data_IF_043488538573
#
_entry.id   IF_043488538573
#
_cell.length_a   1.000
_cell.length_b   1.000
_cell.length_c   1.000
_cell.angle_alpha   90.00
_cell.angle_beta   90.00
_cell.angle_gamma   90.00
#
_symmetry.space_group_name_H-M   'P 1'
#
loop_
_entity.id
_entity.type
_entity.pdbx_description
1 polymer ?
#
# COMPACT_ATOMS: atom_id res chain seq x y z
N UNK A 1 -1.95 6.43 16.19
CA UNK A 1 -0.81 4.72 16.11
C UNK A 1 -2.05 3.78 16.49
N UNK A 2 -2.91 3.76 17.22
CA UNK A 2 -3.80 2.20 17.45
C UNK A 2 -4.70 2.28 16.30
N UNK A 3 -4.93 2.92 15.46
CA UNK A 3 -5.82 3.50 14.03
C UNK A 3 -5.13 2.43 13.37
N UNK A 4 -3.82 2.54 13.25
CA UNK A 4 -2.84 1.57 12.67
C UNK A 4 -2.50 0.43 13.37
N UNK A 5 -2.59 0.06 14.52
CA UNK A 5 -2.79 -1.28 15.22
C UNK A 5 -4.03 -2.11 14.76
N UNK A 6 -4.76 -1.26 15.01
CA UNK A 6 -6.21 -2.23 13.88
C UNK A 6 -6.04 -2.47 12.36
N UNK A 7 -5.91 -1.98 11.76
CA UNK A 7 -5.01 -1.63 10.38
C UNK A 7 -4.09 -3.18 10.35
N UNK A 8 -3.25 -3.03 10.61
CA UNK A 8 -2.10 -4.23 10.91
C UNK A 8 -2.58 -5.43 10.91
N UNK A 9 -3.31 -5.59 12.25
CA UNK A 9 -4.02 -6.60 12.32
C UNK A 9 -4.92 -7.11 11.61
N UNK A 10 -5.76 -6.38 11.03
CA UNK A 10 -7.18 -7.07 10.19
C UNK A 10 -6.34 -7.40 8.85
N UNK A 11 -5.22 -6.94 8.26
CA UNK A 11 -4.74 -6.52 7.08
C UNK A 11 -3.96 -7.96 6.89
N UNK A 12 -3.47 -8.25 8.41
CA UNK A 12 -2.79 -9.62 8.41
C UNK A 12 -3.72 -11.31 7.99
N UNK A 13 -4.91 -11.14 9.00
CA UNK A 13 -5.68 -11.97 8.55
C UNK A 13 -6.00 -12.06 6.94
N UNK A 14 -6.25 -10.68 6.03
CA UNK A 14 -6.37 -10.27 5.18
C UNK A 14 -5.03 -11.59 3.73
N UNK A 15 -3.93 -10.99 4.13
CA UNK A 15 -2.92 -11.90 3.82
C UNK A 15 -2.68 -12.82 3.79
N UNK A 16 -3.09 -13.89 4.91
CA UNK A 16 -3.01 -15.18 5.65
C UNK A 16 -4.11 -15.34 4.36
N UNK A 17 -5.23 -15.00 4.45
CA UNK A 17 -6.06 -16.09 3.68
C UNK A 17 -5.67 -15.68 2.32
N UNK A 18 -5.57 -14.88 1.83
CA UNK A 18 -5.18 -14.41 0.56
C UNK A 18 -3.96 -15.35 -0.20
N UNK A 19 -2.74 -15.62 1.01
CA UNK A 19 -1.95 -16.86 0.70
C UNK A 19 -2.11 -17.93 0.83
N UNK A 20 -3.59 -18.45 1.49
CA UNK A 20 -4.22 -19.67 1.68
C UNK A 20 -4.93 -19.76 0.28
N UNK A 21 -5.38 -19.10 0.01
CA UNK A 21 -5.38 -19.45 -1.71
C UNK A 21 -4.48 -19.92 -2.73
N UNK A 22 -3.65 -19.04 -2.61
CA UNK A 22 -2.59 -19.36 -3.78
C UNK A 22 -2.04 -20.63 -3.21
N UNK A 23 -1.56 -20.52 -1.90
CA UNK A 23 -1.01 -21.88 -1.74
C UNK A 23 -1.62 -23.01 -2.10
N UNK A 24 -2.76 -23.38 -1.86
CA UNK A 24 -3.67 -24.50 -2.66
C UNK A 24 -3.88 -24.63 -4.05
N UNK A 25 -4.64 -23.00 -4.87
CA UNK A 25 -4.56 -23.63 -5.93
C UNK A 25 -3.83 -23.40 -6.76
N UNK A 26 -2.46 -22.79 -6.37
CA UNK A 26 -1.21 -21.90 -6.85
C UNK A 26 -1.82 -20.77 -8.24
N UNK A 27 -2.78 -20.16 -8.19
CA UNK A 27 -3.19 -19.12 -8.88
C UNK A 27 -3.29 -18.07 -7.64
N UNK A 28 -2.98 -16.32 -8.31
CA UNK A 28 -4.05 -15.84 -7.71
C UNK A 28 -5.36 -15.77 -7.07
N UNK A 29 -5.88 -14.50 -5.89
CA UNK A 29 -6.94 -14.75 -5.54
C UNK A 29 -8.10 -14.08 -6.39
N UNK A 30 -7.33 -13.01 -7.48
CA UNK A 30 -8.44 -12.53 -9.06
C UNK A 30 -8.97 -13.79 -9.70
N UNK A 31 -7.86 -14.66 -10.09
CA UNK A 31 -8.31 -15.36 -10.62
C UNK A 31 -9.50 -16.81 -9.78
N UNK A 32 -9.70 -16.45 -8.68
CA UNK A 32 -10.91 -16.92 -7.55
C UNK A 32 -12.20 -16.21 -7.74
N UNK A 33 -11.80 -15.12 -7.70
CA UNK A 33 -12.52 -14.14 -7.72
C UNK A 33 -13.76 -14.47 -9.48
N UNK A 34 -12.83 -14.29 -10.46
CA UNK A 34 -13.38 -14.43 -11.65
C UNK A 34 -14.24 -15.34 -11.84
N UNK A 35 -14.08 -17.04 -10.97
CA UNK A 35 -15.33 -17.92 -11.19
C UNK A 35 -16.34 -17.35 -10.03
N UNK A 36 -16.94 -16.61 -9.94
CA UNK A 36 -17.84 -16.22 -9.17
C UNK A 36 -18.96 -15.69 -9.27
N UNK A 37 -19.87 -16.26 -9.18
CA UNK A 37 -21.23 -15.60 -10.04
C UNK A 37 -21.00 -13.59 -9.67
N UNK A 38 -21.69 -12.68 -10.14
CA UNK A 38 -21.94 -13.14 -11.63
C UNK A 38 -21.10 -13.38 -12.75
N UNK A 39 -19.95 -13.63 -12.86
CA UNK A 39 -19.32 -14.26 -13.89
C UNK A 39 -17.84 -12.84 -13.86
N UNK A 40 -17.07 -13.44 -14.58
CA UNK A 40 -15.82 -12.94 -15.27
C UNK A 40 -15.83 -11.43 -15.44
N UNK A 41 -17.12 -11.06 -16.41
CA UNK A 41 -17.22 -9.72 -16.65
C UNK A 41 -17.47 -8.84 -16.14
N UNK A 42 -18.16 -8.96 -15.31
CA UNK A 42 -18.55 -8.70 -14.10
C UNK A 42 -17.51 -7.89 -12.68
N UNK A 43 -16.24 -9.00 -12.42
CA UNK A 43 -15.53 -9.25 -11.28
C UNK A 43 -14.07 -7.99 -12.07
N UNK A 44 -14.34 -8.53 -13.50
CA UNK A 44 -12.99 -7.53 -13.95
C UNK A 44 -14.14 -5.84 -14.16
N UNK A 45 -14.97 -5.40 -14.06
CA UNK A 45 -15.65 -4.24 -14.14
C UNK A 45 -15.30 -3.83 -12.62
N UNK A 46 -15.58 -4.32 -11.70
CA UNK A 46 -15.30 -4.07 -10.50
C UNK A 46 -13.69 -4.06 -9.75
N UNK A 47 -13.16 -4.81 -10.36
CA UNK A 47 -11.54 -4.85 -10.37
C UNK A 47 -11.05 -3.54 -11.05
N UNK A 48 -11.03 -3.39 -12.40
CA UNK A 48 -11.02 -2.19 -12.63
C UNK A 48 -11.76 -0.63 -12.53
N UNK A 49 -12.49 -0.75 -11.19
CA UNK A 49 -13.09 0.53 -10.49
C UNK A 49 -12.41 0.51 -9.30
N UNK A 50 -11.84 -0.39 -8.88
CA UNK A 50 -11.27 -0.51 -7.27
C UNK A 50 -9.81 -0.09 -7.89
N UNK A 51 -8.89 -0.76 -9.31
CA UNK A 51 -7.70 -0.09 -9.56
C UNK A 51 -7.26 0.99 -10.22
N UNK A 52 -8.88 2.14 -10.14
CA UNK A 52 -8.85 3.35 -10.74
C UNK A 52 -7.69 4.12 -9.79
N UNK A 53 -6.88 4.20 -8.65
CA UNK A 53 -6.21 4.49 -7.44
C UNK A 53 -4.84 4.20 -8.07
N UNK A 54 -4.66 3.21 -8.57
CA UNK A 54 -3.05 3.00 -9.19
C UNK A 54 -2.72 3.14 -10.04
N UNK A 55 -3.62 4.00 -11.42
CA UNK A 55 -3.22 5.28 -12.03
C UNK A 55 -2.75 6.22 -11.95
N UNK A 56 -3.05 6.40 -10.53
CA UNK A 56 -2.46 7.97 -10.01
C UNK A 56 -0.79 7.93 -9.79
N UNK A 57 -0.20 8.48 -10.57
CA UNK A 57 0.82 8.63 -9.90
C UNK A 57 1.81 9.66 -8.57
N UNK A 58 0.72 9.24 -8.27
CA UNK A 58 1.29 10.40 -6.39
C UNK A 58 2.73 9.93 -5.91
N UNK A 59 3.37 8.95 -5.76
CA UNK A 59 4.64 8.67 -5.24
C UNK A 59 5.41 9.14 -5.74
N UNK A 60 5.43 9.02 -7.24
CA UNK A 60 6.42 10.11 -7.99
C UNK A 60 6.30 11.42 -8.17
N UNK A 61 4.83 12.03 -7.90
CA UNK A 61 5.09 13.30 -7.77
C UNK A 61 5.36 14.08 -6.59
N UNK A 62 5.38 13.05 -5.14
CA UNK A 62 6.04 13.48 -4.08
C UNK A 62 7.86 13.42 -3.82
N UNK A 63 8.19 11.99 -4.80
CA UNK A 63 9.29 12.24 -4.86
C UNK A 63 10.35 13.69 -6.09
N UNK A 64 9.52 14.00 -6.97
CA UNK A 64 9.54 15.01 -7.37
C UNK A 64 9.86 16.33 -6.47
N UNK A 65 8.94 16.88 -6.17
CA UNK A 65 9.18 17.86 -4.36
C UNK A 65 10.75 17.75 -3.55
N UNK A 66 10.75 16.31 -3.40
CA UNK A 66 11.98 16.04 -2.70
C UNK A 66 13.49 16.49 -3.97
N UNK A 67 12.90 15.71 -4.67
CA UNK A 67 14.25 16.58 -6.28
C UNK A 67 14.36 18.16 -5.96
N UNK A 68 13.23 18.41 -6.47
CA UNK A 68 13.14 19.96 -6.60
C UNK A 68 14.00 20.57 -5.25
N UNK A 69 13.36 20.11 -3.99
CA UNK A 69 13.82 20.78 -2.26
C UNK A 69 15.47 20.31 -2.92
N UNK A 70 16.19 19.33 -3.33
CA UNK A 70 17.40 19.42 -3.26
C UNK A 70 18.28 19.95 -4.03
N UNK A 71 17.40 20.36 -5.17
CA UNK A 71 17.67 21.28 -6.46
C UNK A 71 18.10 22.62 -5.58
N UNK A 72 17.01 23.22 -5.06
CA UNK A 72 16.84 24.84 -4.85
C UNK A 72 17.34 24.63 -3.68
N UNK A 73 17.77 24.27 -2.90
CA UNK A 73 18.07 24.78 -1.31
C UNK A 73 17.16 24.73 -0.31
N UNK A 74 15.51 25.04 -0.82
CA UNK A 74 14.73 25.24 -0.19
C UNK A 74 13.41 24.06 -0.36
N UNK A 75 12.20 24.22 0.28
CA UNK A 75 11.29 24.24 -0.17
C UNK A 75 10.57 24.66 -1.53
N UNK A 76 9.97 23.83 -2.41
CA UNK A 76 9.14 24.54 -3.63
C UNK A 76 7.96 25.82 -3.37
N UNK A 77 7.97 26.31 -4.06
CA UNK A 77 6.75 27.37 -3.92
C UNK A 77 5.48 26.94 -5.17
N UNK A 78 4.54 27.71 -5.20
CA UNK A 78 3.51 27.53 -6.56
C UNK A 78 4.63 28.23 -7.68
N UNK A 79 5.42 29.25 -7.44
CA UNK A 79 6.57 29.40 -8.73
C UNK A 79 7.12 28.84 -9.20
N UNK A 80 7.41 27.04 -8.51
CA UNK A 80 8.55 26.45 -9.05
C UNK A 80 7.61 25.42 -9.60
N UNK A 81 6.45 26.01 -10.15
CA UNK A 81 5.90 24.45 -10.42
C UNK A 81 6.07 24.10 -11.59
N UNK A 82 6.88 24.39 -13.05
CA UNK A 82 7.00 24.02 -13.80
C UNK A 82 8.01 23.20 -13.49
N UNK A 83 9.29 23.48 -12.79
CA UNK A 83 10.43 21.96 -12.42
C UNK A 83 9.92 21.35 -11.67
N UNK A 84 9.05 21.39 -10.23
CA UNK A 84 8.48 20.20 -9.43
C UNK A 84 7.63 19.43 -10.66
N UNK A 85 6.57 19.87 -12.01
CA UNK A 85 5.84 18.99 -12.92
C UNK A 85 6.94 18.29 -13.72
N UNK A 86 7.92 18.79 -14.18
CA UNK A 86 9.07 18.44 -15.40
C UNK A 86 9.89 17.20 -14.52
N UNK A 87 9.83 17.05 -13.56
CA UNK A 87 10.54 16.45 -12.39
C UNK A 87 9.62 15.09 -12.34
N UNK A 88 8.50 15.18 -12.23
CA UNK A 88 7.17 14.60 -11.47
C UNK A 88 7.31 13.75 -12.76
N UNK A 89 7.54 14.28 -14.32
CA UNK A 89 7.42 13.40 -15.44
C UNK A 89 8.56 12.64 -15.98
N UNK A 90 9.56 13.00 -15.57
CA UNK A 90 10.73 12.31 -15.66
C UNK A 90 10.99 11.15 -14.24
N UNK A 91 10.78 11.23 -13.64
CA UNK A 91 10.19 10.39 -12.07
C UNK A 91 9.79 9.31 -13.10
N UNK A 92 8.66 9.75 -13.23
CA UNK A 92 7.38 8.63 -13.54
C UNK A 92 7.84 7.88 -14.55
N UNK A 93 8.74 8.79 -15.78
CA UNK A 93 9.34 7.83 -16.95
C UNK A 93 10.48 6.81 -16.60
N UNK A 94 11.15 7.31 -15.45
CA UNK A 94 12.74 6.78 -14.73
C UNK A 94 12.12 5.63 -14.23
N UNK A 95 11.10 5.30 -13.09
CA UNK A 95 10.30 4.13 -12.27
C UNK A 95 10.22 3.22 -13.29
N UNK A 96 9.84 3.72 -14.45
CA UNK A 96 9.29 2.65 -15.80
C UNK A 96 10.11 1.48 -16.39
N UNK A 97 11.05 2.53 -16.47
CA UNK A 97 12.31 1.99 -17.27
C UNK A 97 12.90 0.37 -17.06
N UNK A 98 13.40 0.60 -15.45
CA UNK A 98 13.51 -0.67 -15.37
C UNK A 98 12.75 -2.05 -15.47
N UNK A 99 11.47 -1.83 -15.24
CA UNK A 99 10.17 -2.52 -15.10
C UNK A 99 9.95 -3.05 -16.69
N UNK A 100 10.77 -2.26 -17.50
CA UNK A 100 10.88 -2.41 -19.33
C UNK A 100 11.55 -3.20 -19.73
N UNK A 101 13.03 -3.21 -18.90
CA UNK A 101 14.46 -3.76 -19.04
C UNK A 101 14.83 -5.45 -18.36
N UNK A 102 13.75 -5.49 -17.24
CA UNK A 102 14.61 -6.21 -16.46
C UNK A 102 14.21 -7.69 -16.82
N UNK A 103 15.30 -8.66 -17.05
CA UNK A 103 15.32 -10.12 -17.37
C UNK A 103 14.83 -10.70 -16.80
N UNK A 104 14.82 -10.64 -15.15
CA UNK A 104 13.96 -10.90 -14.09
C UNK A 104 13.86 -9.75 -12.72
N UNK A 105 12.60 -8.80 -13.47
CA UNK A 105 12.17 -8.06 -13.02
C UNK A 105 11.75 -8.46 -11.06
N UNK A 106 11.58 -9.79 -10.60
CA UNK A 106 11.47 -9.59 -9.31
C UNK A 106 12.80 -10.22 -8.73
N UNK A 107 14.00 -10.21 -8.85
CA UNK A 107 15.25 -10.48 -8.47
C UNK A 107 15.33 -9.14 -8.45
N UNK A 108 15.48 -8.33 -9.58
CA UNK A 108 15.49 -6.82 -9.31
C UNK A 108 15.25 -5.99 -7.89
N UNK A 109 13.62 -6.07 -8.37
CA UNK A 109 12.10 -5.67 -7.58
C UNK A 109 13.22 -6.24 -5.96
N UNK A 110 13.22 -7.25 -5.46
CA UNK A 110 13.65 -7.63 -4.22
C UNK A 110 15.13 -6.95 -3.93
N UNK A 111 16.04 -6.84 -4.60
CA UNK A 111 17.20 -6.23 -4.10
C UNK A 111 16.99 -4.81 -3.77
N UNK A 112 16.13 -4.16 -4.80
CA UNK A 112 15.90 -2.81 -4.59
C UNK A 112 14.71 -2.78 -3.34
N UNK A 113 14.08 -3.46 -3.08
CA UNK A 113 13.13 -3.33 -1.79
C UNK A 113 14.01 -3.52 -0.49
N UNK A 114 14.77 -4.67 -0.89
CA UNK A 114 15.62 -4.96 0.54
C UNK A 114 16.59 -3.53 0.59
N UNK A 115 17.46 -3.43 0.08
CA UNK A 115 17.94 -2.10 0.28
C UNK A 115 17.24 -1.02 0.90
N UNK A 116 15.61 -0.44 0.10
CA UNK A 116 15.07 0.19 0.80
C UNK A 116 15.01 -0.10 2.16
N UNK A 117 14.18 -1.18 2.48
CA UNK A 117 13.70 -1.27 3.74
C UNK A 117 14.65 -1.07 5.02
N UNK A 118 16.01 -1.72 4.38
CA UNK A 118 17.21 -1.41 5.40
C UNK A 118 17.35 0.01 5.69
N UNK A 119 17.65 0.55 4.66
CA UNK A 119 18.11 2.40 4.40
C UNK A 119 17.09 3.15 5.21
N UNK A 120 16.03 2.53 4.88
CA UNK A 120 14.67 3.79 5.58
C UNK A 120 14.73 3.14 6.83
N UNK A 121 14.69 2.03 7.05
CA UNK A 121 14.78 1.64 8.59
C UNK A 121 15.73 1.77 10.06
N UNK A 122 17.35 2.05 8.89
CA UNK A 122 18.28 1.59 9.68
C UNK A 122 18.34 3.82 9.95
N UNK A 123 17.94 4.26 8.93
CA UNK A 123 18.01 5.72 9.11
C UNK A 123 16.91 6.73 10.48
N UNK A 124 15.96 5.91 10.16
CA UNK A 124 14.60 6.08 11.19
C UNK A 124 15.23 5.40 12.38
N UNK A 125 16.00 4.45 12.73
CA UNK A 125 15.99 4.08 14.08
C UNK A 125 17.17 4.72 14.71
N UNK A 126 18.51 4.81 13.66
CA UNK A 126 19.51 5.79 14.09
C UNK A 126 19.06 7.02 14.53
N UNK A 127 18.16 7.73 13.76
CA UNK A 127 18.09 9.16 14.02
C UNK A 127 17.27 8.88 15.78
N UNK A 128 16.36 8.17 15.86
CA UNK A 128 14.89 7.47 16.88
C UNK A 128 16.36 7.11 18.23
N UNK A 129 17.36 6.54 17.69
CA UNK A 129 18.30 6.48 18.71
C UNK A 129 19.24 7.43 19.67
N UNK A 130 19.70 8.19 19.10
CA UNK A 130 20.74 9.30 18.93
C UNK A 130 19.63 10.63 18.86
N UNK A 131 18.73 10.96 19.10
CA UNK A 131 18.00 12.46 18.80
C UNK A 131 16.79 12.38 19.40
N UNK A 132 15.79 11.19 19.61
CA UNK A 132 14.94 11.36 20.53
C UNK A 132 14.53 10.40 21.77
N UNK A 133 14.35 11.32 22.58
CA UNK A 133 14.05 11.15 24.29
C UNK A 133 13.09 9.62 24.38
N UNK A 134 13.22 9.57 24.98
CA UNK A 134 13.07 8.13 26.13
C UNK A 134 11.21 8.19 25.60
N UNK A 135 10.69 9.69 25.79
CA UNK A 135 9.43 9.67 26.31
C UNK A 135 8.91 9.82 24.84
N UNK A 136 9.81 9.94 24.07
CA UNK A 136 9.11 9.97 22.44
C UNK A 136 9.06 8.61 21.94
N UNK A 137 10.06 8.06 22.21
CA UNK A 137 9.15 6.63 22.01
C UNK A 137 8.07 5.89 23.13
N UNK A 138 8.36 5.94 24.11
CA UNK A 138 7.08 5.57 25.31
C UNK A 138 5.77 6.29 24.33
N UNK A 139 5.61 7.38 24.26
CA UNK A 139 4.45 8.31 23.28
C UNK A 139 3.49 7.25 22.05
N UNK A 140 5.22 6.84 21.45
CA UNK A 140 4.63 6.27 19.67
C UNK A 140 4.15 4.97 20.21
N UNK A 141 5.24 4.21 20.57
CA UNK A 141 4.79 2.85 21.04
C UNK A 141 3.35 2.69 22.60
N UNK A 142 3.06 3.20 23.20
CA UNK A 142 1.87 3.58 23.83
C UNK A 142 0.85 3.86 22.80
N UNK A 143 0.83 4.97 22.22
CA UNK A 143 0.35 4.92 21.34
C UNK A 143 -0.58 4.03 19.77
N UNK A 144 0.10 2.78 20.01
CA UNK A 144 -0.84 1.82 19.42
C UNK A 144 -1.77 1.14 20.15
N UNK A 145 -1.38 1.42 21.70
CA UNK A 145 -2.71 0.74 22.75
C UNK A 145 -3.55 1.66 23.13
N UNK A 146 -3.65 3.42 22.59
CA UNK A 146 -4.30 4.11 23.23
C UNK A 146 -5.72 4.37 22.54
N UNK A 147 -6.37 3.23 22.24
CA UNK A 147 -8.01 3.04 21.78
C UNK A 147 -8.70 3.83 22.05
N UNK A 148 -9.79 4.14 20.74
CA UNK A 148 -10.24 5.48 21.29
C UNK A 148 -9.93 6.84 20.71
N UNK A 149 -8.38 7.04 21.02
CA UNK A 149 -8.08 8.47 21.28
C UNK A 149 -8.20 9.27 19.89
N UNK A 150 -8.44 10.27 19.33
CA UNK A 150 -8.87 10.64 17.97
C UNK A 150 -8.40 12.07 18.19
N UNK A 151 -7.83 12.69 17.17
CA UNK A 151 -7.58 14.36 16.82
C UNK A 151 -9.05 15.09 16.69
N UNK A 152 -9.39 16.10 17.70
CA UNK A 152 -10.46 16.94 17.97
C UNK A 152 -9.92 18.24 17.71
N UNK A 153 -10.95 19.34 17.77
CA UNK A 153 -10.70 20.31 18.06
C UNK A 153 -11.50 20.71 18.79
N UNK A 154 -10.44 21.51 20.35
CA UNK A 154 -11.45 21.68 21.35
C UNK A 154 -12.44 23.36 20.75
N UNK A 155 -12.79 23.89 21.90
CA UNK A 155 -13.94 25.16 21.25
C UNK A 155 -13.34 26.22 20.65
N UNK A 156 -11.79 26.60 21.38
CA UNK A 156 -10.89 27.84 20.84
C UNK A 156 -10.63 27.11 19.12
N UNK A 157 -10.36 26.09 18.58
CA UNK A 157 -10.01 25.54 17.19
C UNK A 157 -8.42 25.02 17.10
N UNK A 158 -8.25 24.47 18.83
CA UNK A 158 -6.60 23.84 18.42
C UNK A 158 -7.01 22.37 18.13
N UNK A 159 -5.98 21.87 17.63
CA UNK A 159 -6.03 20.56 17.65
C UNK A 159 -6.10 19.98 19.34
N UNK A 160 -6.84 18.91 19.39
CA UNK A 160 -6.73 17.89 20.69
C UNK A 160 -7.10 16.72 20.49
N UNK A 161 -6.47 15.58 21.50
CA UNK A 161 -7.15 14.20 21.24
C UNK A 161 -7.69 14.14 22.21
N UNK A 162 -8.95 13.53 22.03
CA UNK A 162 -9.98 13.13 22.77
C UNK A 162 -10.61 11.69 22.66
N UNK A 163 -10.74 10.97 23.91
CA UNK A 163 -10.91 9.49 23.90
C UNK A 163 -12.35 9.91 23.29
N UNK A 164 -12.51 8.84 22.11
CA UNK A 164 -14.26 8.81 21.82
C UNK A 164 -15.29 8.31 23.25
N UNK A 165 -14.43 7.25 23.52
CA UNK A 165 -14.91 6.17 25.10
C UNK A 165 -15.20 7.19 26.18
N UNK A 166 -14.48 7.68 26.34
CA UNK A 166 -14.44 8.62 27.56
C UNK A 166 -15.68 9.99 27.62
N UNK A 167 -15.78 10.00 26.38
CA UNK A 167 -16.05 11.26 25.94
C UNK A 167 -17.75 10.71 25.67
N UNK A 168 -18.23 9.74 25.34
CA UNK A 168 -19.45 9.13 25.18
C UNK A 168 -20.25 8.70 26.53
N UNK A 169 -18.76 8.71 27.60
CA UNK A 169 -19.12 8.14 29.25
C UNK A 169 -19.60 9.40 30.06
N UNK A 170 -18.89 10.02 29.54
CA UNK A 170 -19.08 11.50 30.54
C UNK A 170 -19.85 12.43 29.92
N UNK A 171 -19.54 12.76 28.82
CA UNK A 171 -20.71 14.06 27.82
C UNK A 171 -21.66 13.37 27.25
N UNK A 172 -22.25 11.76 27.20
CA UNK A 172 -22.79 11.37 26.19
C UNK A 172 -22.78 11.71 24.95
N UNK A 173 -22.32 12.44 24.13
CA UNK A 173 -22.19 12.89 22.86
C UNK A 173 -20.37 12.07 22.17
N UNK A 174 -21.29 12.04 20.73
CA UNK A 174 -19.66 11.91 20.07
C UNK A 174 -18.96 12.92 20.16
N UNK A 175 -17.25 13.07 20.36
CA UNK A 175 -17.19 14.40 19.62
C UNK A 175 -16.94 14.66 18.10
N UNK A 176 -17.30 15.48 17.61
CA UNK A 176 -17.50 16.18 16.52
C UNK A 176 -15.74 15.91 16.13
N UNK A 177 -15.57 15.06 15.26
CA UNK A 177 -14.32 14.80 14.25
C UNK A 177 -14.28 15.90 12.88
N UNK A 178 -13.49 17.03 13.21
CA UNK A 178 -13.13 17.79 11.67
C UNK A 178 -13.52 17.14 10.58
N UNK A 179 -13.91 17.03 9.54
CA UNK A 179 -14.20 16.80 7.93
C UNK A 179 -12.62 16.09 7.72
N UNK A 180 -12.04 16.90 7.42
CA UNK A 180 -10.36 16.84 7.22
C UNK A 180 -9.42 15.76 7.71
N UNK A 181 -10.03 15.74 9.24
CA UNK A 181 -9.46 14.43 9.56
C UNK A 181 -10.02 13.33 9.72
N UNK A 182 -11.31 13.35 9.27
CA UNK A 182 -12.09 11.87 8.98
C UNK A 182 -10.92 11.22 7.73
N UNK A 183 -10.82 11.91 6.56
CA UNK A 183 -10.29 11.70 5.61
C UNK A 183 -8.61 11.07 5.39
N UNK A 184 -7.77 11.96 6.37
CA UNK A 184 -6.96 11.59 7.31
C UNK A 184 -6.50 10.71 7.54
N UNK A 185 -7.20 10.36 8.40
CA UNK A 185 -7.37 8.90 9.32
C UNK A 185 -7.46 7.72 8.20
N UNK A 186 -8.33 7.87 7.47
CA UNK A 186 -8.69 6.74 6.84
C UNK A 186 -7.42 6.60 5.83
N UNK A 187 -6.92 7.66 5.56
CA UNK A 187 -5.97 7.61 4.44
C UNK A 187 -4.60 6.79 5.46
N UNK A 188 -4.26 7.47 6.49
CA UNK A 188 -3.53 6.53 7.79
C UNK A 188 -3.66 5.16 8.04
N UNK A 189 -4.83 4.71 7.79
CA UNK A 189 -5.06 3.18 8.14
C UNK A 189 -4.66 2.51 6.68
N UNK A 190 -5.13 3.51 5.12
CA UNK A 190 -5.16 2.61 4.24
C UNK A 190 -3.73 2.09 3.92
N UNK A 191 -2.64 2.94 4.20
CA UNK A 191 -0.87 3.17 4.29
C UNK A 191 -0.28 2.03 5.34
N UNK A 192 -1.13 1.79 6.47
CA UNK A 192 -0.49 1.36 8.05
C UNK A 192 0.07 -0.58 7.67
N UNK A 193 -0.55 -0.95 6.50
CA UNK A 193 -0.01 -2.31 6.13
C UNK A 193 -0.16 -2.25 4.33
N UNK A 194 0.27 -1.39 3.38
CA UNK A 194 0.56 -0.89 2.53
C UNK A 194 -1.22 -0.83 1.67
N UNK A 195 -2.32 -1.70 2.25
CA UNK A 195 -3.95 -1.47 2.01
C UNK A 195 -3.92 -1.80 0.28
N UNK A 196 -5.51 -1.40 0.17
CA UNK A 196 -5.98 -1.82 -0.86
C UNK A 196 -5.67 -3.11 -1.94
N UNK A 197 -5.76 -2.94 -3.23
CA UNK A 197 -5.66 -3.99 -3.83
C UNK A 197 -4.35 -4.66 -3.66
N UNK A 198 -3.30 -4.19 -3.06
CA UNK A 198 -1.71 -4.16 -3.52
C UNK A 198 -1.55 -5.49 -1.98
N UNK A 199 -2.65 -5.50 -1.07
CA UNK A 199 -2.15 -6.70 -0.07
C UNK A 199 -2.55 -7.94 -0.78
N UNK A 200 -3.68 -8.04 -2.15
CA UNK A 200 -4.08 -9.11 -2.71
C UNK A 200 -3.21 -9.42 -3.56
N UNK A 201 -1.94 -8.17 -3.84
CA UNK A 201 -0.95 -9.10 -4.91
C UNK A 201 0.47 -10.11 -3.98
N UNK A 202 0.35 -10.11 -2.82
CA UNK A 202 0.24 -11.23 -1.80
C UNK A 202 0.45 -12.68 -2.56
N UNK A 203 -0.79 -13.00 -3.21
CA UNK A 203 -1.26 -14.43 -3.52
C UNK A 203 -0.62 -14.43 -4.47
N UNK A 204 -0.05 -13.35 -5.46
CA UNK A 204 1.07 -13.63 -6.94
C UNK A 204 2.15 -14.23 -6.59
N UNK A 205 2.53 -13.03 -5.11
CA UNK A 205 3.75 -13.57 -4.71
C UNK A 205 4.35 -14.80 -4.13
N UNK A 206 3.26 -15.51 -3.31
CA UNK A 206 2.95 -16.84 -3.11
C UNK A 206 2.84 -17.89 -4.42
N UNK A 207 2.42 -17.96 -5.74
CA UNK A 207 2.51 -18.29 -6.63
C UNK A 207 3.84 -17.91 -7.16
N UNK A 208 4.28 -16.77 -7.27
CA UNK A 208 5.95 -17.10 -8.16
C UNK A 208 7.00 -17.08 -7.34
N UNK A 209 6.82 -17.32 -6.23
CA UNK A 209 7.61 -17.56 -5.61
C UNK A 209 8.08 -19.56 -5.27
N UNK A 210 7.05 -19.94 -6.04
CA UNK A 210 6.70 -21.57 -6.17
C UNK A 210 6.08 -22.16 -5.22
N UNK A 211 5.52 -20.97 -3.88
CA UNK A 211 5.26 -22.12 -2.91
C UNK A 211 3.85 -22.87 -2.46
N UNK A 212 3.61 -23.42 -2.03
CA UNK A 212 2.72 -25.42 -2.46
C UNK A 212 2.63 -24.93 -3.65
N UNK A 213 1.75 -24.74 -4.35
CA UNK A 213 0.39 -25.47 -5.97
C UNK A 213 1.41 -24.36 -6.25
N UNK A 214 1.72 -23.06 -6.40
CA UNK A 214 2.50 -22.14 -7.07
C UNK A 214 3.75 -22.55 -8.16
N UNK A 215 4.51 -24.11 -7.56
CA UNK A 215 5.30 -24.28 -8.04
C UNK A 215 4.63 -25.67 -9.30
N UNK A 216 3.37 -25.88 -9.41
CA UNK A 216 3.19 -26.58 -10.32
C UNK A 216 2.34 -25.39 -11.32
N UNK A 217 2.07 -24.08 -11.72
CA UNK A 217 1.41 -23.75 -12.12
C UNK A 217 2.22 -22.56 -13.26
N UNK A 218 3.59 -22.00 -12.54
CA UNK A 218 4.80 -21.34 -12.99
C UNK A 218 4.04 -20.48 -13.04
N UNK A 219 5.08 -19.09 -13.61
CA UNK A 219 5.05 -17.62 -13.58
C UNK A 219 5.11 -17.01 -14.46
N UNK A 220 4.67 -15.46 -14.59
CA UNK A 220 5.09 -14.85 -15.18
C UNK A 220 6.33 -14.61 -15.97
N UNK A 221 6.97 -14.56 -17.46
CA UNK A 221 7.97 -14.51 -17.57
C UNK A 221 8.47 -13.17 -17.96
N UNK A 222 9.58 -12.76 -17.36
CA UNK A 222 10.13 -11.43 -18.40
C UNK A 222 9.99 -10.92 -20.19
N UNK A 223 10.22 -9.83 -20.55
CA UNK A 223 11.06 -9.70 -21.66
C UNK A 223 11.84 -10.65 -22.30
N UNK A 224 12.82 -10.25 -21.76
CA UNK A 224 14.40 -10.65 -21.62
C UNK A 224 15.12 -11.40 -21.01
N UNK A 225 15.39 -12.99 -21.64
CA UNK A 225 15.67 -14.14 -21.15
C UNK A 225 14.34 -14.51 -20.37
N UNK A 226 13.59 -14.58 -20.27
CA UNK A 226 12.64 -15.46 -19.52
C UNK A 226 11.58 -16.56 -20.21
N UNK A 227 12.62 -17.11 -21.82
CA UNK A 227 12.15 -17.83 -22.78
C UNK A 227 11.42 -19.03 -22.52
N UNK A 228 11.61 -19.55 -21.62
CA UNK A 228 10.86 -21.11 -20.86
C UNK A 228 9.76 -21.07 -20.32
N UNK A 229 9.40 -19.81 -19.73
CA UNK A 229 8.75 -20.07 -18.50
C UNK A 229 7.11 -20.28 -18.84
N UNK A 230 6.65 -21.02 -18.71
CA UNK A 230 5.22 -21.08 -19.10
C UNK A 230 4.20 -20.98 -17.95
N UNK A 231 3.05 -20.51 -18.21
CA UNK A 231 1.98 -20.06 -17.40
C UNK A 231 0.87 -20.42 -17.82
N UNK A 232 0.03 -21.86 -16.88
CA UNK A 232 -1.00 -21.98 -16.98
C UNK A 232 -2.23 -21.03 -17.03
N UNK A 233 -3.39 -21.70 -17.74
CA UNK A 233 -4.55 -21.09 -17.93
C UNK A 233 -5.28 -21.25 -16.96
N UNK A 234 -5.13 -21.85 -16.14
CA UNK A 234 -5.82 -22.67 -14.74
C UNK A 234 -4.89 -23.44 -13.81
N UNK A 235 -4.73 -22.98 -12.89
CA UNK A 235 -4.31 -23.78 -11.44
C UNK A 235 -4.22 -25.55 -11.81
N UNK A 236 -3.32 -25.57 -10.60
CA UNK A 236 -3.25 -27.09 -9.91
C UNK A 236 -4.14 -27.17 -8.51
N UNK A 237 -4.68 -28.18 -8.14
CA UNK A 237 -4.82 -28.42 -6.58
C UNK A 237 -3.97 -29.92 -6.33
N UNK A 238 -4.05 -30.31 -5.17
CA UNK A 238 -3.64 -31.36 -4.66
C UNK A 238 -4.91 -32.38 -4.32
N UNK A 239 -4.40 -33.98 -4.20
CA UNK A 239 -5.51 -34.27 -3.64
C UNK A 239 -5.59 -34.53 -2.31
N UNK A 240 -6.89 -34.77 -1.54
CA UNK A 240 -6.38 -34.54 -0.11
C UNK A 240 -5.99 -35.92 0.68
N UNK A 241 -4.72 -36.15 0.23
CA UNK A 241 -4.32 -37.53 0.83
C UNK A 241 -3.60 -37.07 2.23
N UNK A 242 -3.13 -38.22 3.32
CA UNK A 242 -2.69 -37.85 4.75
C UNK A 242 -0.91 -36.94 3.97
N UNK A 243 -0.19 -37.15 3.65
CA UNK A 243 1.04 -37.08 2.84
C UNK A 243 0.97 -35.53 2.48
N UNK A 244 -0.21 -35.14 1.69
CA UNK A 244 -0.36 -33.80 1.18
C UNK A 244 -0.71 -33.23 2.45
N UNK A 245 -1.60 -33.34 3.06
CA UNK A 245 -1.89 -32.68 4.24
C UNK A 245 -0.94 -32.65 5.31
N UNK A 246 0.06 -33.19 5.73
CA UNK A 246 1.38 -33.10 6.19
C UNK A 246 2.02 -32.15 5.68
N UNK A 247 2.67 -32.30 4.16
CA UNK A 247 2.82 -31.10 3.50
C UNK A 247 2.28 -29.76 3.06
N UNK A 248 1.49 -29.64 3.01
CA UNK A 248 0.61 -28.56 3.21
C UNK A 248 0.58 -27.87 5.11
N UNK A 249 0.67 -28.41 5.77
CA UNK A 249 0.78 -28.16 7.34
C UNK A 249 2.18 -27.38 7.28
N UNK A 250 3.02 -27.83 6.28
CA UNK A 250 4.52 -27.29 6.25
C UNK A 250 4.74 -26.01 5.75
N UNK A 251 4.48 -26.05 4.64
CA UNK A 251 3.31 -24.83 3.75
C UNK A 251 3.16 -23.94 4.64
N UNK A 252 2.21 -24.08 5.17
CA UNK A 252 0.98 -23.43 5.98
C UNK A 252 1.72 -22.52 7.57
N UNK A 253 2.38 -22.91 7.94
CA UNK A 253 3.42 -22.47 8.64
C UNK A 253 4.49 -21.60 8.24
N UNK A 254 5.33 -21.62 6.82
CA UNK A 254 5.45 -20.14 6.35
C UNK A 254 5.20 -19.33 6.10
N UNK A 255 3.77 -19.40 5.49
CA UNK A 255 2.59 -18.13 5.23
C UNK A 255 2.06 -17.94 6.66
N UNK A 256 2.28 -18.28 7.69
CA UNK A 256 2.39 -17.81 9.25
C UNK A 256 3.42 -17.22 9.71
N UNK A 257 4.66 -17.78 9.51
CA UNK A 257 6.06 -17.13 9.67
C UNK A 257 6.08 -16.13 8.78
N UNK A 258 6.25 -15.64 7.63
CA UNK A 258 6.26 -14.84 6.77
C UNK A 258 5.15 -13.47 7.41
N UNK A 259 3.84 -13.97 7.25
CA UNK A 259 2.63 -12.99 7.65
C UNK A 259 2.66 -12.11 9.15
N UNK A 260 3.12 -13.23 10.24
CA UNK A 260 3.33 -13.07 11.94
C UNK A 260 4.34 -12.31 12.02
N UNK A 261 5.76 -13.24 11.55
CA UNK A 261 6.54 -12.70 12.25
C UNK A 261 7.47 -11.80 11.26
N UNK A 262 7.63 -11.44 9.86
CA UNK A 262 8.02 -10.60 9.51
C UNK A 262 7.16 -9.61 9.17
N UNK A 263 5.97 -9.77 8.43
CA UNK A 263 5.62 -8.65 7.86
C UNK A 263 4.63 -7.78 9.52
N UNK A 264 3.90 -8.33 9.83
CA UNK A 264 3.01 -7.70 11.15
C UNK A 264 4.12 -6.88 12.16
N UNK A 265 5.65 -7.43 12.60
CA UNK A 265 6.28 -6.48 13.00
C UNK A 265 7.12 -5.19 11.70
N UNK A 266 7.45 -5.76 10.78
CA UNK A 266 7.70 -4.53 9.81
C UNK A 266 7.02 -4.01 9.36
N UNK A 267 5.50 -3.81 9.68
CA UNK A 267 4.69 -2.45 9.63
C UNK A 267 4.29 -1.78 10.84
N UNK A 268 4.26 -2.40 12.13
CA UNK A 268 4.36 -1.83 13.17
C UNK A 268 5.66 -0.58 13.67
N UNK A 269 6.76 -1.37 12.82
CA UNK A 269 8.24 -0.30 13.30
C UNK A 269 8.35 0.76 11.67
N UNK A 270 7.79 0.04 11.21
CA UNK A 270 7.29 0.94 9.63
C UNK A 270 6.51 2.19 9.64
N UNK A 271 5.69 1.37 10.63
CA UNK A 271 5.07 3.30 11.35
C UNK A 271 5.39 3.94 12.31
N UNK A 272 6.28 2.58 13.17
CA UNK A 272 6.49 3.69 14.45
C UNK A 272 7.84 4.49 14.07
N UNK A 273 8.41 4.20 13.66
CA UNK A 273 9.94 5.25 13.02
C UNK A 273 9.74 6.21 12.65
N UNK A 274 8.88 6.28 11.43
CA UNK A 274 8.63 7.25 10.82
C UNK A 274 8.13 8.51 11.82
N UNK A 275 6.91 7.80 12.54
CA UNK A 275 6.15 8.79 13.30
C UNK A 275 7.01 9.52 14.01
N UNK A 276 8.13 8.74 15.30
CA UNK A 276 9.22 9.36 15.83
C UNK A 276 9.81 10.17 15.43
N UNK A 277 10.31 10.31 13.96
CA UNK A 277 10.70 11.40 13.26
C UNK A 277 9.88 12.48 13.37
N UNK A 278 8.71 12.30 12.70
CA UNK A 278 7.55 13.21 12.75
C UNK A 278 7.40 13.95 14.28
N UNK A 279 7.02 13.22 15.58
CA UNK A 279 7.01 13.93 16.43
C UNK A 279 8.01 14.77 17.11
N UNK A 280 9.65 14.15 17.17
CA UNK A 280 10.55 15.09 17.70
C UNK A 280 10.96 16.07 16.28
N UNK A 281 10.62 16.24 15.13
CA UNK A 281 11.42 17.24 14.55
C UNK A 281 10.25 18.11 13.51
N UNK A 282 9.18 17.48 13.44
CA UNK A 282 7.80 18.45 12.47
C UNK A 282 7.72 19.43 13.53
N UNK A 283 7.14 19.90 14.11
CA UNK A 283 7.19 21.19 15.55
C UNK A 283 8.20 22.13 15.06
N UNK A 284 9.59 21.52 14.14
CA UNK A 284 10.69 22.76 14.17
C UNK A 284 10.75 23.68 12.95
N UNK A 285 9.35 22.76 12.18
CA UNK A 285 9.66 23.26 10.92
C UNK A 285 8.96 24.41 10.81
N UNK A 286 8.72 25.69 10.56
CA UNK A 286 8.28 26.81 9.99
C UNK A 286 6.86 26.59 9.33
N UNK A 287 6.83 25.09 8.76
CA UNK A 287 5.45 24.61 7.92
C UNK A 287 4.76 24.02 8.77
N UNK A 288 5.14 23.33 9.48
CA UNK A 288 4.35 22.74 10.76
C UNK A 288 3.18 23.61 11.02
N UNK A 289 2.18 22.26 11.57
CA UNK A 289 0.52 22.88 11.19
C UNK A 289 -0.26 24.15 10.07
N UNK A 290 0.77 23.99 9.19
CA UNK A 290 0.02 25.04 7.59
C UNK A 290 0.18 24.51 6.79
N UNK A 291 -1.55 24.61 5.79
CA UNK A 291 -1.39 24.76 4.95
C UNK A 291 -0.73 24.66 3.48
N UNK A 292 0.65 24.86 3.45
CA UNK A 292 1.56 25.58 2.68
C UNK A 292 1.60 24.25 1.15
N UNK A 293 1.38 24.40 0.06
CA UNK A 293 1.33 23.70 -1.02
C UNK A 293 2.84 23.01 -1.32
N UNK A 294 3.12 21.99 -1.70
CA UNK A 294 3.97 20.87 -1.26
C UNK A 294 4.88 20.64 0.04
N UNK A 295 4.24 21.18 1.04
CA UNK A 295 5.04 20.51 2.18
C UNK A 295 4.94 19.46 3.03
N UNK A 296 4.08 19.09 2.84
CA UNK A 296 3.43 17.42 3.37
C UNK A 296 4.66 16.46 3.32
N UNK A 297 5.55 16.32 2.38
CA UNK A 297 6.39 15.27 2.51
C UNK A 297 7.85 16.16 2.79
N UNK A 298 8.15 17.14 3.22
CA UNK A 298 9.08 17.82 3.65
C UNK A 298 8.86 18.53 4.95
N UNK A 299 8.10 18.73 5.54
CA UNK A 299 7.74 18.98 7.15
C UNK A 299 8.91 18.45 7.82
N UNK A 300 8.66 16.87 7.97
CA UNK A 300 10.07 16.46 9.01
C UNK A 300 11.27 16.77 8.55
N UNK A 301 11.46 16.72 7.36
CA UNK A 301 13.14 16.79 6.93
C UNK A 301 13.49 18.04 7.26
N UNK A 302 12.06 19.38 6.86
CA UNK A 302 12.70 20.28 7.10
C UNK A 302 13.00 21.01 8.70
N UNK A 303 12.38 20.20 9.18
CA UNK A 303 12.61 20.42 10.85
C UNK A 303 13.97 19.99 11.48
N UNK A 304 14.45 18.38 10.84
CA UNK A 304 15.94 18.15 10.65
C UNK A 304 17.12 19.66 10.47
N UNK A 305 16.26 20.20 9.66
CA UNK A 305 17.41 21.51 9.54
C UNK A 305 17.48 22.58 10.48
N UNK A 306 16.27 22.90 10.57
CA UNK A 306 16.49 24.11 11.58
C UNK A 306 16.32 23.28 13.52
N UNK A 307 16.77 22.06 13.52
CA UNK A 307 16.87 21.45 15.09
C UNK A 307 18.51 22.08 15.37
N UNK A 308 18.17 22.38 16.51
CA UNK A 308 19.65 23.20 17.07
C UNK A 308 20.24 21.79 17.41
N UNK A 309 19.56 21.19 18.25
CA UNK A 309 20.30 19.87 18.98
C UNK A 309 20.93 19.01 17.80
N UNK A 310 20.96 19.10 16.45
CA UNK A 310 22.10 18.49 15.32
C UNK A 310 23.07 19.60 15.08
N UNK A 311 23.40 20.92 15.33
CA UNK A 311 23.91 21.35 14.77
C UNK A 311 24.88 21.34 13.53
N UNK A 312 25.90 21.20 13.70
CA UNK A 312 26.64 20.71 12.44
C UNK A 312 26.40 19.74 11.70
N UNK A 313 25.63 18.85 12.02
CA UNK A 313 25.11 17.64 11.50
C UNK A 313 24.07 17.93 10.48
N UNK A 314 23.10 18.69 10.85
CA UNK A 314 21.45 19.42 10.50
C UNK A 314 21.64 18.82 8.85
N UNK A 315 22.64 19.58 8.20
CA UNK A 315 21.93 19.66 6.27
C UNK A 315 22.60 18.62 5.72
N UNK A 316 23.54 17.90 6.85
CA UNK A 316 23.71 16.25 6.50
C UNK A 316 23.10 15.48 6.11
N UNK A 317 22.14 15.51 7.82
CA UNK A 317 21.18 14.82 7.94
C UNK A 317 19.44 15.22 7.35
N UNK A 318 19.48 16.45 7.14
CA UNK A 318 18.16 17.30 6.24
C UNK A 318 18.46 16.22 4.47
N UNK A 319 20.13 16.54 4.03
CA UNK A 319 19.72 15.83 2.69
C UNK A 319 19.94 14.39 2.86
N UNK A 320 20.31 13.17 3.77
CA UNK A 320 20.02 12.18 4.14
C UNK A 320 18.67 11.88 4.29
N UNK A 321 17.86 12.70 5.17
CA UNK A 321 16.08 12.55 5.12
C UNK A 321 15.95 12.69 3.90
N UNK A 322 15.85 13.39 2.74
CA UNK A 322 15.18 13.41 2.09
C UNK A 322 15.83 12.60 0.57
N UNK A 323 17.07 11.90 0.49
CA UNK A 323 17.48 10.92 -0.12
C UNK A 323 16.61 9.73 0.26
N UNK A 324 16.55 9.33 1.97
CA UNK A 324 15.71 8.36 2.22
C UNK A 324 13.99 8.34 1.92
N UNK A 325 13.60 9.75 1.86
CA UNK A 325 12.40 9.57 1.07
C UNK A 325 12.01 9.58 0.08
N UNK A 326 13.04 9.50 -1.05
CA UNK A 326 13.48 8.95 -2.46
C UNK A 326 13.13 7.83 -2.48
N UNK A 327 14.54 7.27 -1.93
CA UNK A 327 14.14 5.46 -1.42
C UNK A 327 13.10 5.25 -1.32
N UNK A 328 12.10 5.83 -0.83
CA UNK A 328 10.76 5.90 0.13
C UNK A 328 9.47 5.53 -1.50
N UNK A 329 9.36 6.91 -2.25
CA UNK A 329 9.04 7.09 -3.12
C UNK A 329 8.83 6.37 -4.24
N UNK A 330 10.04 6.50 -4.84
CA UNK A 330 10.32 5.99 -6.46
C UNK A 330 10.59 4.19 -6.42
N UNK A 331 11.25 3.53 -5.45
CA UNK A 331 11.34 1.60 -5.58
C UNK A 331 9.56 1.65 -5.35
N UNK A 332 9.18 2.62 -4.86
CA UNK A 332 7.22 2.00 -4.46
C UNK A 332 6.10 2.39 -5.52
N UNK A 333 6.82 3.55 -6.12
CA UNK A 333 6.03 3.55 -7.29
C UNK A 333 6.51 2.49 -8.06
N UNK A 334 7.58 1.85 -8.35
CA UNK A 334 8.20 0.96 -9.52
C UNK A 334 7.16 -0.47 -9.36
N UNK A 335 6.67 -0.41 -8.10
CA UNK A 335 6.11 -2.04 -7.20
C UNK A 335 5.29 -1.92 -7.99
N UNK A 336 4.16 -0.81 -7.37
CA UNK A 336 2.73 -0.37 -7.98
C UNK A 336 2.75 -0.56 -9.44
N UNK A 337 3.48 -0.15 -10.30
CA UNK A 337 3.59 -0.31 -11.77
C UNK A 337 3.41 -2.07 -12.19
N UNK A 338 4.68 -2.75 -11.66
CA UNK A 338 4.81 -4.36 -11.87
C UNK A 338 3.50 -4.71 -11.03
N UNK A 339 3.17 -4.21 -10.03
CA UNK A 339 2.23 -5.20 -9.20
C UNK A 339 0.68 -4.72 -10.12
N UNK A 340 0.54 -3.97 -10.42
CA UNK A 340 -0.80 -3.47 -11.53
C UNK A 340 -0.68 -4.11 -13.25
N UNK A 341 0.52 -4.36 -13.82
CA UNK A 341 0.33 -5.15 -14.66
C UNK A 341 0.64 -6.78 -14.62
N UNK A 342 1.44 -7.68 -13.45
CA UNK A 342 0.81 -8.69 -13.14
C UNK A 342 -0.66 -9.09 -12.89
N UNK A 343 -1.04 -8.17 -12.29
CA UNK A 343 -2.50 -8.42 -11.57
C UNK A 343 -3.23 -8.12 -12.83
N UNK A 344 -3.12 -7.41 -13.47
CA UNK A 344 -4.09 -7.13 -14.70
C UNK A 344 -3.95 -8.40 -15.89
N UNK A 345 -2.76 -8.79 -16.13
CA UNK A 345 -2.05 -9.69 -16.95
C UNK A 345 -2.92 -11.45 -16.70
N UNK A 346 -3.01 -11.52 -14.77
CA UNK A 346 -3.70 -12.78 -14.70
C UNK A 346 -5.13 -12.54 -14.65
N UNK A 347 -5.64 -11.54 -14.23
CA UNK A 347 -7.14 -11.48 -14.60
C UNK A 347 -7.78 -11.44 -15.69
N UNK A 348 -7.14 -11.09 -16.59
CA UNK A 348 -7.68 -11.36 -18.43
C UNK A 348 -6.84 -12.51 -18.62
N UNK A 349 -5.96 -13.23 -18.58
CA UNK A 349 -5.41 -14.55 -18.43
C UNK A 349 -6.05 -15.72 -18.60
N UNK A 350 -7.31 -15.53 -17.08
CA UNK A 350 -7.71 -16.30 -16.67
C UNK A 350 -9.01 -16.27 -16.63
N UNK A 351 -9.43 -14.73 -16.96
CA UNK A 351 -11.06 -14.28 -17.33
C UNK A 351 -11.37 -14.45 -18.58
N UNK A 352 -10.59 -13.79 -19.21
CA UNK A 352 -10.85 -13.79 -20.85
C UNK A 352 -10.90 -14.64 -21.81
N UNK A 353 -12.54 -15.45 -22.07
CA UNK A 353 -12.08 -16.18 -23.43
C UNK A 353 -11.62 -15.67 -24.36
N UNK A 354 -11.28 -14.62 -24.79
CA UNK A 354 -10.58 -14.45 -26.49
C UNK A 354 -9.39 -14.85 -26.34
N UNK A 355 -8.72 -13.93 -24.54
CA UNK A 355 -7.32 -14.36 -24.51
C UNK A 355 -7.02 -16.18 -24.29
N UNK A 356 -7.60 -16.74 -23.84
CA UNK A 356 -7.71 -17.92 -23.48
C UNK A 356 -7.46 -18.52 -25.16
N UNK A 357 -8.28 -18.74 -26.11
CA UNK A 357 -8.65 -18.60 -27.48
C UNK A 357 -7.48 -18.52 -28.40
N UNK A 358 -6.66 -17.27 -27.77
CA UNK A 358 -5.84 -16.48 -29.19
C UNK A 358 -3.91 -16.73 -28.50
N UNK A 359 -3.99 -16.79 -27.12
CA UNK A 359 -2.72 -16.56 -26.83
C UNK A 359 -2.22 -17.95 -26.41
N UNK A 360 -0.96 -17.95 -26.53
CA UNK A 360 -0.38 -19.64 -26.09
C UNK A 360 -0.06 -19.45 -25.50
N UNK A 361 0.42 -20.66 -24.34
CA UNK A 361 0.84 -20.38 -22.41
C UNK A 361 2.03 -19.39 -22.56
N UNK A 362 3.07 -19.60 -23.87
CA UNK A 362 4.30 -18.63 -23.55
C UNK A 362 4.62 -17.52 -24.42
N UNK A 363 3.28 -16.72 -24.43
CA UNK A 363 2.97 -15.45 -24.78
C UNK A 363 2.19 -14.80 -24.50
N UNK A 364 2.43 -15.23 -23.07
CA UNK A 364 1.69 -14.28 -22.02
C UNK A 364 1.97 -13.00 -21.59
N UNK A 365 3.19 -12.82 -21.77
CA UNK A 365 4.54 -11.74 -22.29
C UNK A 365 4.08 -10.50 -22.61
N UNK A 366 3.18 -10.62 -23.74
CA UNK A 366 3.18 -9.66 -25.16
C UNK A 366 1.92 -8.85 -24.58
N UNK A 367 1.03 -9.69 -23.36
CA UNK A 367 -0.17 -9.24 -22.78
C UNK A 367 0.52 -8.17 -21.46
N UNK A 368 1.34 -8.74 -20.42
CA UNK A 368 1.91 -8.26 -19.73
C UNK A 368 2.15 -7.09 -20.30
N UNK A 369 3.43 -6.66 -21.44
CA UNK A 369 3.55 -5.32 -21.73
C UNK A 369 3.06 -4.65 -22.50
N UNK A 370 2.02 -5.06 -22.90
CA UNK A 370 0.60 -4.08 -23.44
C UNK A 370 -0.25 -3.81 -22.50
N UNK A 371 -0.07 -4.02 -21.41
CA UNK A 371 -0.96 -3.75 -20.46
C UNK A 371 0.10 -2.55 -19.77
N UNK A 372 1.03 -2.76 -19.40
CA UNK A 372 1.92 -2.08 -19.41
C UNK A 372 2.60 -0.37 -19.98
N UNK A 373 2.45 -0.95 -21.32
CA UNK A 373 2.48 0.34 -22.29
C UNK A 373 0.65 1.35 -22.16
N UNK A 374 -0.60 0.90 -22.03
CA UNK A 374 -1.37 1.39 -21.60
C UNK A 374 -1.43 2.06 -20.14
N UNK A 375 -0.66 1.53 -19.04
CA UNK A 375 -0.73 1.90 -17.49
C UNK A 375 0.06 3.03 -17.61
N UNK A 376 1.52 2.90 -18.24
CA UNK A 376 2.27 4.24 -18.47
C UNK A 376 1.67 5.24 -19.33
N UNK A 377 1.05 5.24 -20.38
CA UNK A 377 0.85 6.33 -21.31
C UNK A 377 -0.45 7.03 -20.10
N UNK A 378 -1.45 6.22 -19.69
CA UNK A 378 -2.65 6.62 -18.83
C UNK A 378 -2.14 7.11 -17.64
N UNK A 379 -0.57 6.68 -17.20
CA UNK A 379 -0.21 7.47 -15.86
C UNK A 379 0.07 8.62 -15.68
N UNK A 380 0.67 9.18 -17.71
CA UNK A 380 1.06 10.28 -17.84
C UNK A 380 -0.14 10.91 -18.31
N UNK A 381 -1.39 10.77 -18.44
CA UNK A 381 -2.27 11.38 -18.84
C UNK A 381 -3.08 12.05 -17.61
N UNK A 382 -2.87 10.95 -16.30
CA UNK A 382 -3.15 11.49 -15.00
C UNK A 382 -2.31 12.58 -14.22
N UNK A 383 -1.05 11.82 -14.60
CA UNK A 383 -0.26 13.10 -14.16
C UNK A 383 -0.36 14.67 -14.83
N UNK A 384 -0.65 14.37 -15.82
CA UNK A 384 -1.48 15.58 -16.73
C UNK A 384 -2.75 16.45 -16.06
N UNK A 385 -3.63 15.52 -15.91
CA UNK A 385 -4.92 16.25 -15.49
C UNK A 385 -4.90 16.61 -13.93
N UNK A 386 -3.89 16.06 -13.13
CA UNK A 386 -3.84 16.60 -11.83
C UNK A 386 -2.56 17.94 -11.77
N UNK A 387 -2.24 18.24 -12.95
CA UNK A 387 -1.58 19.76 -12.84
C UNK A 387 -2.43 21.16 -12.92
N UNK A 388 -4.18 20.64 -13.22
CA UNK A 388 -5.21 21.90 -12.81
C UNK A 388 -5.24 21.95 -11.25
N UNK A 389 -4.58 21.07 -10.52
CA UNK A 389 -5.14 20.50 -9.17
C UNK A 389 -4.21 21.16 -8.40
N UNK A 390 -4.78 22.40 -7.44
CA UNK A 390 -3.58 23.08 -6.55
C UNK A 390 -3.28 21.93 -5.78
N UNK A 391 -1.54 21.60 -5.21
CA UNK A 391 -0.97 21.14 -4.04
C UNK A 391 -1.47 19.17 -4.75
N UNK A 392 -1.40 18.96 -5.49
CA UNK A 392 -1.74 17.66 -6.39
C UNK A 392 -0.81 16.85 -5.81
N UNK A 393 0.42 16.66 -5.43
CA UNK A 393 0.64 15.21 -4.52
C UNK A 393 0.57 14.97 -3.13
N UNK A 394 -0.52 16.14 -2.04
CA UNK A 394 -1.65 15.86 -1.14
C UNK A 394 -2.72 15.05 -2.01
N UNK A 395 -3.17 15.69 -2.97
CA UNK A 395 -4.49 15.22 -2.96
C UNK A 395 -4.50 13.82 -3.45
N UNK A 396 -3.61 13.66 -4.52
CA UNK A 396 -3.61 12.38 -4.99
C UNK A 396 -3.31 11.32 -3.90
N UNK A 397 -2.42 11.64 -2.95
CA UNK A 397 -2.31 10.29 -1.93
C UNK A 397 -3.11 10.47 -1.01
N UNK A 398 -4.47 11.29 -1.17
CA UNK A 398 -5.43 11.05 -0.29
C UNK A 398 -6.37 10.11 -1.14
N UNK A 399 -6.25 10.59 -2.05
CA UNK A 399 -7.56 9.57 -2.87
C UNK A 399 -6.86 8.13 -3.20
N UNK A 400 -5.74 8.37 -3.79
CA UNK A 400 -4.68 6.22 -3.88
C UNK A 400 -5.56 6.19 -2.27
N UNK A 401 -5.06 6.62 -0.93
CA UNK A 401 -5.30 5.60 0.42
C UNK A 401 -6.83 5.52 0.47
N UNK A 402 -7.66 6.68 0.50
CA UNK A 402 -9.20 6.27 0.68
C UNK A 402 -9.93 5.38 -0.32
N UNK A 403 -9.83 5.72 -2.11
CA UNK A 403 -9.92 4.60 -2.70
C UNK A 403 -9.79 3.16 -2.20
N UNK A 404 -8.26 2.85 -1.96
CA UNK A 404 -7.81 1.71 -1.50
C UNK A 404 -8.75 1.03 -0.53
N UNK A 405 -8.92 1.76 0.73
CA UNK A 405 -9.75 1.77 1.60
C UNK A 405 -11.35 0.57 1.46
N UNK A 406 -11.63 0.88 -0.03
CA UNK A 406 -13.09 0.65 -0.17
C UNK A 406 -12.87 -0.51 -1.06
N UNK A 407 -11.42 -0.50 -1.84
CA UNK A 407 -11.12 -1.86 -2.58
C UNK A 407 -10.80 -2.94 -1.69
N UNK A 408 -9.97 -3.08 -0.61
CA UNK A 408 -10.14 -3.68 0.82
C UNK A 408 -11.01 -3.76 1.12
N UNK A 409 -12.08 -3.40 1.59
CA UNK A 409 -13.40 -3.52 2.20
C UNK A 409 -14.16 -4.92 1.22
N UNK A 410 -14.11 -4.11 -0.16
CA UNK A 410 -14.82 -5.53 -1.34
C UNK A 410 -14.04 -6.64 -0.73
N UNK A 411 -12.53 -6.68 -1.08
CA UNK A 411 -12.22 -7.74 -1.90
C UNK A 411 -12.11 -8.93 0.09
N UNK A 412 -11.81 -8.01 0.84
CA UNK A 412 -11.87 -8.91 2.16
C UNK A 412 -13.11 -9.83 1.99
N UNK A 413 -14.24 -9.75 1.88
CA UNK A 413 -15.51 -10.27 1.72
C UNK A 413 -15.49 -11.31 1.13
N UNK A 414 -14.90 -10.88 -0.28
CA UNK A 414 -15.19 -11.88 -1.65
C UNK A 414 -13.81 -12.75 -1.27
N UNK A 415 -12.48 -12.45 -0.73
CA UNK A 415 -11.71 -13.63 -0.04
C UNK A 415 -12.06 -14.39 0.60
N UNK A 416 -13.36 -14.12 1.69
CA UNK A 416 -13.61 -14.97 3.01
C UNK A 416 -14.49 -16.04 2.18
N UNK A 417 -15.40 -15.20 0.93
CA UNK A 417 -16.35 -16.04 0.64
C UNK A 417 -15.28 -17.50 -0.26
N UNK A 418 -14.79 -16.91 -0.87
CA UNK A 418 -13.82 -18.02 -1.99
C UNK A 418 -12.94 -18.37 -1.11
N UNK A 419 -12.79 -18.16 0.09
CA UNK A 419 -12.06 -19.52 0.92
C UNK A 419 -12.96 -20.13 1.72
N UNK A 420 -14.52 -20.13 1.60
CA UNK A 420 -15.63 -20.63 2.52
C UNK A 420 -16.03 -21.93 1.77
N UNK A 421 -15.96 -21.59 -0.05
CA UNK A 421 -16.75 -21.97 -1.05
C UNK A 421 -15.50 -22.82 -1.95
N UNK A 422 -14.84 -22.48 -2.20
CA UNK A 422 -13.96 -22.82 -3.25
C UNK A 422 -13.29 -23.66 -2.64
N UNK A 423 -12.36 -23.51 -1.80
CA UNK A 423 -11.32 -24.55 -0.52
C UNK A 423 -12.11 -25.74 -0.18
N UNK A 424 -11.08 -27.26 -0.40
CA UNK A 424 -11.92 -27.83 0.23
C UNK A 424 -12.40 -28.17 2.16
N UNK A 425 -13.03 -28.84 2.61
CA UNK A 425 -13.58 -28.23 3.88
C UNK A 425 -11.99 -28.44 4.87
N UNK A 426 -10.95 -29.44 4.36
CA UNK A 426 -9.67 -29.77 5.61
C UNK A 426 -9.15 -28.61 5.67
N UNK A 427 -9.02 -27.54 4.45
CA UNK A 427 -8.13 -26.44 3.96
C UNK A 427 -8.99 -25.18 4.19
N UNK A 428 -10.15 -24.58 4.44
CA UNK A 428 -11.14 -23.78 5.06
C UNK A 428 -10.70 -23.33 5.99
N UNK A 429 -10.47 -21.90 6.09
CA UNK A 429 -10.50 -20.81 7.28
C UNK A 429 -11.62 -21.36 8.36
N UNK A 430 -10.68 -21.41 9.82
CA UNK A 430 -10.85 -21.85 11.19
C UNK A 430 -11.98 -20.41 11.75
N UNK A 431 -12.65 -20.77 12.80
CA UNK A 431 -13.49 -19.70 12.88
C UNK A 431 -13.10 -18.34 13.05
N UNK A 432 -11.59 -18.21 13.59
CA UNK A 432 -11.40 -16.67 13.88
C UNK A 432 -10.56 -16.18 13.20
N UNK A 433 -10.13 -17.03 11.88
CA UNK A 433 -9.75 -17.04 11.03
C UNK A 433 -10.91 -16.08 9.64
N UNK A 434 -12.07 -16.08 10.05
CA UNK A 434 -13.38 -15.93 9.45
C UNK A 434 -13.82 -14.66 9.81
N UNK A 435 -13.30 -14.52 11.39
CA UNK A 435 -13.73 -13.28 12.12
C UNK A 435 -13.18 -12.23 12.01
N UNK A 436 -11.26 -12.63 11.63
CA UNK A 436 -10.35 -11.47 11.31
C UNK A 436 -10.42 -10.93 9.98
N UNK A 437 -10.72 -11.77 9.11
CA UNK A 437 -10.75 -10.95 7.06
C UNK A 437 -12.40 -10.47 7.44
N UNK A 438 -13.17 -10.78 8.08
CA UNK A 438 -14.64 -10.16 8.24
C UNK A 438 -14.38 -9.10 8.80
N UNK A 439 -13.74 -8.58 9.78
CA UNK A 439 -13.36 -7.61 10.58
C UNK A 439 -12.54 -6.44 9.95
N UNK A 440 -11.70 -7.20 8.80
CA UNK A 440 -11.24 -6.35 7.77
C UNK A 440 -11.91 -5.22 6.82
N UNK A 441 -12.86 -6.72 6.29
CA UNK A 441 -14.31 -5.46 5.63
C UNK A 441 -15.24 -4.74 6.44
N UNK A 442 -15.32 -4.86 7.02
CA UNK A 442 -16.36 -4.62 8.20
C UNK A 442 -15.78 -3.08 8.70
N UNK A 443 -14.47 -2.90 9.08
CA UNK A 443 -13.21 -2.23 9.38
C UNK A 443 -12.82 -1.08 8.38
N UNK A 444 -13.12 -1.68 7.17
CA UNK A 444 -12.32 -0.73 5.77
C UNK A 444 -13.73 -0.20 5.35
N UNK A 445 -14.76 -0.84 5.57
CA UNK A 445 -16.04 -0.47 5.01
C UNK A 445 -16.47 0.81 5.97
N UNK A 446 -16.53 0.54 6.94
CA UNK A 446 -16.47 1.65 8.03
C UNK A 446 -16.23 2.60 7.79
N UNK A 447 -14.96 2.62 7.60
CA UNK A 447 -13.56 3.99 7.24
C UNK A 447 -14.23 4.63 5.70
N UNK A 448 -14.44 3.97 4.60
CA UNK A 448 -14.95 4.19 3.29
C UNK A 448 -15.57 5.20 3.52
N UNK A 449 -17.60 4.32 3.95
CA UNK A 449 -18.38 5.15 4.64
C UNK A 449 -18.35 6.43 4.59
N UNK A 450 -17.42 6.18 6.03
CA UNK A 450 -17.40 7.15 7.11
C UNK A 450 -16.40 9.09 6.22
N UNK A 451 -15.65 8.41 4.93
CA UNK A 451 -15.02 9.39 3.76
C UNK A 451 -15.76 9.70 3.04
N UNK A 452 -16.88 8.87 2.65
CA UNK A 452 -17.96 9.25 1.69
C UNK A 452 -18.81 10.09 2.27
N UNK A 453 -19.45 9.81 3.40
CA UNK A 453 -20.83 10.74 3.93
C UNK A 453 -19.58 12.01 4.75
N UNK A 454 -18.53 11.90 4.98
CA UNK A 454 -17.52 13.30 5.30
C UNK A 454 -17.44 14.26 4.23
N UNK A 455 -16.95 13.51 2.65
CA UNK A 455 -16.02 14.37 1.91
C UNK A 455 -16.83 14.46 0.70
N UNK A 456 -17.98 13.46 0.23
CA UNK A 456 -18.22 13.43 -1.06
C UNK A 456 -19.57 13.70 -0.93
N UNK A 457 -20.34 13.05 -0.18
CA UNK A 457 -21.87 13.35 0.19
C UNK A 457 -22.18 14.92 0.04
N UNK A 458 -21.54 15.81 0.71
CA UNK A 458 -21.74 17.47 0.92
C UNK A 458 -20.88 18.11 -0.56
N UNK A 459 -20.41 17.64 -1.16
CA UNK A 459 -20.21 17.92 -2.40
C UNK A 459 -21.11 17.37 -3.86
N UNK A 460 -21.33 16.82 -3.73
CA UNK A 460 -22.73 16.32 -4.37
C UNK A 460 -24.29 16.90 -4.58
N UNK A 461 -24.83 17.55 -3.27
CA UNK A 461 -25.62 18.28 -2.33
C UNK A 461 -24.81 19.87 -2.56
#
# INVERSE_FOLDING_TARGET
MWIATIAIITQAFYNIEAGRYALYCGEPVFTGFMRTAPGPGFWMGVTLLMSLSFFIPGLSTNAAVLIATLWLDRPPTPDDSFLVNSIAYLCLGGVIMPVLIGGKVYNTLQVVMTIKVFSVLGFCLFLGLCFVSPQGWIDVFSGFLKFGNIPTKDAAGHDTVTNVFASLWKDGTLPVLALGNIAMLGAFAGYAGGGGLSNSTYSNFVRDKGWGMGHEVGAIPSAVGGRNVTLSHVGKVFPLTDENMHRWRGWWKYILADQILVWVPGCFMGMALPALMSIQFSRLSPMYGKSVTYSQPLITADGIRHSEALGTWAPLLWTASLIVGLLVFLPSQMSIVDDFARRWTDILWSGSRRVQNRLRTNQVHYLYYAILGVYTVWSFIVATLFLTVVDSPKVMTYIIANVNNAALAITSFHILWINCRLLPEPLRPRWYQRVGIAACGVFYSALAMLVFWAEILPRIW
#
